data_IF_981464122994
#
_entry.id   IF_981464122994
#
_cell.length_a   1.000
_cell.length_b   1.000
_cell.length_c   1.000
_cell.angle_alpha   90.00
_cell.angle_beta   90.00
_cell.angle_gamma   90.00
#
_symmetry.space_group_name_H-M   'P 1'
#
loop_
_entity.id
_entity.type
_entity.pdbx_description
1 polymer ?
#
# COMPACT_ATOMS: atom_id res chain seq x y z
N UNK A 1 -13.68 -11.20 -11.46
CA UNK A 1 -14.56 -10.54 -12.92
C UNK A 1 -14.98 -11.47 -13.74
N UNK A 2 -16.02 -12.02 -13.60
CA UNK A 2 -16.49 -13.41 -15.26
C UNK A 2 -17.05 -12.47 -16.25
N UNK A 3 -17.10 -10.99 -15.90
CA UNK A 3 -17.56 -10.59 -16.88
C UNK A 3 -16.14 -10.02 -18.16
N UNK A 4 -16.04 -8.91 -19.09
CA UNK A 4 -15.50 -8.49 -19.64
C UNK A 4 -14.96 -7.06 -19.55
N UNK A 5 -14.22 -5.99 -19.62
CA UNK A 5 -14.01 -5.12 -19.32
C UNK A 5 -15.07 -4.17 -19.82
N UNK A 6 -16.00 -4.17 -20.56
CA UNK A 6 -16.52 -3.08 -21.18
C UNK A 6 -18.24 -3.75 -20.40
N UNK A 7 -18.38 -4.86 -19.79
CA UNK A 7 -19.28 -5.43 -19.02
C UNK A 7 -19.06 -6.61 -17.98
N UNK A 8 -18.54 -5.56 -16.73
CA UNK A 8 -17.83 -6.48 -15.95
C UNK A 8 -19.50 -7.04 -14.89
N UNK A 9 -18.71 -8.35 -14.80
CA UNK A 9 -19.30 -9.00 -13.76
C UNK A 9 -18.62 -9.57 -12.23
N UNK A 10 -18.85 -9.93 -11.22
CA UNK A 10 -18.76 -10.54 -9.89
C UNK A 10 -19.17 -11.54 -9.98
N UNK A 11 -18.29 -12.85 -9.61
CA UNK A 11 -19.00 -13.98 -9.01
C UNK A 11 -19.05 -13.27 -7.52
N UNK A 12 -19.85 -14.78 -6.89
CA UNK A 12 -20.15 -14.37 -5.62
C UNK A 12 -18.72 -14.39 -4.79
N UNK A 13 -18.95 -13.50 -3.80
CA UNK A 13 -17.81 -13.25 -2.52
C UNK A 13 -17.45 -15.02 -2.28
N UNK A 14 -15.85 -14.97 -1.97
CA UNK A 14 -15.42 -16.08 -0.75
C UNK A 14 -14.65 -15.28 0.37
N UNK A 15 -14.10 -15.59 1.38
CA UNK A 15 -13.28 -15.56 2.27
C UNK A 15 -12.14 -16.11 2.11
N UNK A 16 -10.91 -14.96 2.38
CA UNK A 16 -9.59 -15.40 2.13
C UNK A 16 -9.46 -16.45 0.79
N UNK A 17 -9.42 -16.06 -0.23
CA UNK A 17 -9.38 -16.85 -1.40
C UNK A 17 -7.51 -16.64 -1.68
N UNK A 18 -7.26 -18.42 -2.71
CA UNK A 18 -6.25 -18.17 -2.95
C UNK A 18 -5.07 -18.69 -2.12
N UNK A 19 -5.89 -19.33 -0.82
CA UNK A 19 -5.47 -19.68 0.38
C UNK A 19 -4.55 -18.46 1.13
N UNK A 20 -5.35 -17.23 1.10
CA UNK A 20 -4.89 -16.51 2.44
C UNK A 20 -5.16 -17.00 3.50
N UNK A 21 -5.01 -16.50 4.68
CA UNK A 21 -5.48 -16.64 5.61
C UNK A 21 -5.95 -15.46 6.34
N UNK A 22 -6.94 -16.08 7.77
CA UNK A 22 -6.75 -14.68 8.73
C UNK A 22 -5.92 -13.81 9.30
N UNK A 23 -5.96 -12.48 9.39
CA UNK A 23 -4.82 -11.72 9.51
C UNK A 23 -5.01 -10.97 10.93
N UNK A 24 -6.13 -11.35 11.87
CA UNK A 24 -6.92 -11.39 12.92
C UNK A 24 -7.93 -10.64 12.52
N UNK A 25 -7.89 -9.12 12.80
CA UNK A 25 -8.91 -8.28 12.34
C UNK A 25 -8.40 -6.73 11.97
N UNK A 26 -9.51 -5.93 11.35
CA UNK A 26 -9.05 -4.81 10.43
C UNK A 26 -8.14 -5.13 9.13
N UNK A 27 -8.65 -6.27 8.15
CA UNK A 27 -8.18 -6.74 7.34
C UNK A 27 -7.76 -5.56 6.18
N UNK A 28 -6.86 -4.67 6.15
CA UNK A 28 -6.35 -4.00 5.03
C UNK A 28 -5.78 -4.05 3.51
N UNK A 29 -6.15 -4.77 2.93
CA UNK A 29 -5.39 -5.17 1.46
C UNK A 29 -4.89 -4.22 0.44
N UNK A 30 -3.31 -4.35 0.10
CA UNK A 30 -3.16 -4.32 -1.36
C UNK A 30 -2.21 -4.97 -1.79
N UNK A 31 -2.10 -4.88 -3.28
CA UNK A 31 -1.59 -6.14 -3.88
C UNK A 31 -0.13 -5.45 -5.09
N UNK A 32 0.70 -5.44 -4.71
CA UNK A 32 1.96 -4.72 -5.45
C UNK A 32 2.46 -6.30 -5.93
N UNK A 33 3.21 -5.97 -7.33
CA UNK A 33 4.67 -6.68 -7.46
C UNK A 33 5.83 -6.19 -7.05
N UNK A 34 6.43 -6.90 -5.89
CA UNK A 34 7.26 -6.77 -4.90
C UNK A 34 8.52 -6.89 -5.28
N UNK A 35 8.42 -8.36 -5.92
CA UNK A 35 9.96 -8.65 -5.49
C UNK A 35 10.15 -8.81 -7.58
N UNK A 36 9.20 -8.49 -8.41
CA UNK A 36 9.36 -8.23 -9.53
C UNK A 36 9.60 -9.80 -10.45
N UNK A 37 8.40 -10.91 -10.10
CA UNK A 37 8.27 -11.62 -10.81
C UNK A 37 7.35 -11.75 -11.63
N UNK A 38 6.53 -11.02 -11.82
CA UNK A 38 5.39 -10.57 -12.88
C UNK A 38 4.45 -10.68 -12.14
N UNK A 39 4.03 -11.14 -11.18
CA UNK A 39 2.74 -11.79 -10.86
C UNK A 39 2.53 -11.06 -9.15
N UNK A 40 1.42 -10.66 -8.88
CA UNK A 40 0.73 -9.56 -7.84
C UNK A 40 1.22 -10.54 -6.34
N UNK A 41 1.72 -10.09 -5.64
CA UNK A 41 1.72 -10.84 -4.22
C UNK A 41 0.18 -9.51 -3.31
N UNK A 42 0.53 -10.47 -1.82
CA UNK A 42 -0.49 -9.64 -1.32
C UNK A 42 0.01 -8.93 0.21
N UNK A 43 -0.03 -7.73 0.40
CA UNK A 43 -0.08 -7.05 1.39
C UNK A 43 -1.49 -6.72 2.09
N UNK A 44 -1.27 -7.33 3.53
CA UNK A 44 -2.32 -7.05 4.25
C UNK A 44 -2.60 -6.57 5.80
N UNK A 45 -2.45 -5.47 5.72
CA UNK A 45 -2.36 -4.79 7.02
C UNK A 45 -3.79 -4.97 7.92
N UNK A 46 -2.82 -5.28 9.59
CA UNK A 46 -3.71 -5.84 10.39
C UNK A 46 -3.91 -4.56 11.29
N UNK A 47 -5.04 -5.11 12.67
CA UNK A 47 -5.19 -4.26 13.96
C UNK A 47 -4.13 -4.11 14.72
N UNK A 48 -3.38 -4.78 14.97
CA UNK A 48 -2.24 -4.90 15.86
C UNK A 48 -0.89 -3.97 15.11
N UNK A 49 -1.26 -3.23 13.89
CA UNK A 49 0.02 -2.64 12.90
C UNK A 49 0.96 -3.13 11.97
N UNK A 50 0.74 -4.28 11.81
CA UNK A 50 1.46 -5.25 11.13
C UNK A 50 1.29 -5.53 9.67
N UNK A 51 1.90 -5.03 8.88
CA UNK A 51 1.86 -5.85 7.71
C UNK A 51 2.30 -7.33 7.17
N UNK A 52 1.16 -8.12 6.59
CA UNK A 52 1.06 -9.56 6.98
C UNK A 52 1.19 -9.65 5.47
N UNK A 53 2.18 -10.33 4.62
CA UNK A 53 2.93 -10.79 3.35
C UNK A 53 2.74 -11.80 3.00
N UNK A 54 1.91 -11.83 1.70
CA UNK A 54 1.24 -13.29 1.11
C UNK A 54 2.42 -13.03 -0.42
N UNK A 55 3.44 -14.16 -0.32
CA UNK A 55 3.72 -14.27 -1.77
C UNK A 55 2.93 -15.08 -2.81
N UNK A 56 2.66 -14.59 -3.39
CA UNK A 56 1.90 -15.28 -5.22
C UNK A 56 2.69 -16.44 -5.47
N UNK A 57 3.31 -18.27 -4.66
CA UNK A 57 3.83 -18.58 -5.82
C UNK A 57 2.83 -19.36 -6.59
N UNK A 58 2.15 -19.08 -7.26
CA UNK A 58 1.21 -19.35 -8.03
C UNK A 58 1.29 -19.20 -9.47
N UNK A 59 0.68 -18.58 -10.44
CA UNK A 59 0.79 -17.76 -11.73
C UNK A 59 -0.13 -16.31 -11.19
N UNK A 60 0.10 -14.99 -12.38
CA UNK A 60 -1.18 -13.97 -12.69
C UNK A 60 -2.26 -14.66 -12.61
N UNK A 61 -2.59 -15.68 -13.20
CA UNK A 61 -3.78 -16.10 -13.81
C UNK A 61 -4.52 -17.14 -12.94
N UNK A 62 -3.75 -17.67 -11.99
CA UNK A 62 -3.89 -18.88 -10.83
C UNK A 62 -3.05 -18.44 -9.30
N UNK A 63 -3.33 -17.61 -8.76
CA UNK A 63 -2.69 -17.31 -7.58
C UNK A 63 -3.05 -17.79 -6.55
N UNK A 64 -1.72 -18.07 -5.34
CA UNK A 64 -1.45 -19.06 -4.59
C UNK A 64 -0.90 -18.62 -3.26
N UNK A 65 -1.10 -18.25 -2.26
CA UNK A 65 -0.63 -17.26 -1.26
C UNK A 65 -0.48 -18.28 0.10
N UNK A 66 0.02 -19.39 -0.32
CA UNK A 66 0.59 -20.43 1.24
C UNK A 66 1.25 -19.81 1.80
N UNK A 67 2.47 -19.18 1.67
CA UNK A 67 3.26 -18.92 3.13
C UNK A 67 2.97 -17.41 2.96
N UNK A 68 3.59 -17.07 3.98
CA UNK A 68 3.27 -15.99 5.15
C UNK A 68 4.35 -15.71 5.40
N UNK A 69 4.68 -13.66 5.64
CA UNK A 69 5.34 -13.67 7.07
C UNK A 69 5.16 -12.47 7.20
N UNK A 70 5.46 -11.64 8.65
CA UNK A 70 5.00 -9.94 9.38
C UNK A 70 5.77 -9.39 8.88
N UNK A 71 6.18 -8.50 8.98
CA UNK A 71 6.57 -7.06 8.33
C UNK A 71 7.78 -7.07 7.56
N UNK A 72 7.65 -8.00 6.54
CA UNK A 72 8.90 -8.06 5.45
C UNK A 72 9.37 -7.37 5.24
N UNK A 73 10.88 -7.68 4.24
CA UNK A 73 11.64 -7.06 3.63
C UNK A 73 12.43 -5.63 4.56
N UNK A 74 12.47 -5.19 5.84
CA UNK A 74 12.98 -4.40 6.77
C UNK A 74 11.58 -3.30 7.22
N UNK A 75 9.98 -3.88 6.60
CA UNK A 75 8.99 -3.12 7.46
C UNK A 75 8.76 -3.17 8.74
N UNK A 76 8.47 -2.04 9.50
CA UNK A 76 7.90 -2.45 11.00
C UNK A 76 6.80 -2.02 11.60
N UNK A 77 6.46 -2.33 12.43
CA UNK A 77 4.83 -2.11 13.36
C UNK A 77 4.63 -0.85 13.69
N UNK A 78 3.78 -0.13 12.30
CA UNK A 78 3.56 0.82 12.31
C UNK A 78 2.34 1.54 13.58
N UNK A 79 2.20 0.74 14.67
CA UNK A 79 1.19 0.95 16.21
C UNK A 79 0.07 0.56 15.98
N UNK A 80 -0.77 0.40 15.03
CA UNK A 80 -2.17 0.42 15.20
C UNK A 80 -2.78 0.22 13.60
N UNK A 81 -4.06 -0.71 13.29
CA UNK A 81 -4.68 -0.63 12.09
C UNK A 81 -3.80 -0.21 11.43
N UNK A 82 -2.47 -1.21 10.67
CA UNK A 82 -1.88 -0.92 9.47
C UNK A 82 -3.02 -0.77 7.97
N UNK A 83 -2.72 0.36 7.21
CA UNK A 83 -3.16 0.62 6.05
C UNK A 83 -2.15 0.40 4.65
N UNK A 84 -1.91 -0.68 4.54
CA UNK A 84 -0.55 -0.56 3.12
C UNK A 84 -1.09 0.12 2.16
N UNK A 85 -0.11 0.73 1.39
CA UNK A 85 -0.07 1.18 -0.07
C UNK A 85 1.03 1.53 -0.71
N UNK A 86 1.09 0.75 -1.79
CA UNK A 86 2.40 0.49 -2.25
C UNK A 86 2.95 1.21 -3.56
N UNK A 87 4.00 2.50 -4.02
CA UNK A 87 4.03 3.46 -4.91
C UNK A 87 5.28 3.66 -5.08
N UNK A 88 5.75 4.27 -6.35
CA UNK A 88 7.19 4.88 -6.71
C UNK A 88 7.09 6.04 -6.70
N UNK A 89 7.31 6.76 -5.09
CA UNK A 89 7.11 8.17 -4.63
C UNK A 89 8.46 8.93 -5.08
N UNK A 90 9.35 8.43 -5.05
CA UNK A 90 10.89 9.30 -5.55
C UNK A 90 11.30 8.35 -7.12
N UNK A 91 10.53 8.33 -7.73
CA UNK A 91 10.78 7.67 -9.48
C UNK A 91 11.60 6.93 -9.96
N UNK A 92 12.54 6.02 -8.57
CA UNK A 92 14.04 5.24 -8.35
C UNK A 92 13.47 4.18 -9.33
N UNK A 93 12.18 3.83 -9.52
CA UNK A 93 11.33 2.71 -10.48
C UNK A 93 11.41 1.02 -9.75
N UNK A 94 11.40 1.20 -7.88
CA UNK A 94 11.03 0.66 -7.14
C UNK A 94 9.74 1.02 -6.60
N UNK A 95 8.83 0.53 -5.64
CA UNK A 95 8.05 0.39 -5.37
C UNK A 95 8.36 1.24 -3.67
N UNK A 96 7.90 1.82 -2.87
CA UNK A 96 8.02 2.41 -1.78
C UNK A 96 6.88 1.70 -1.03
N UNK A 97 7.09 1.82 0.47
CA UNK A 97 6.01 1.90 1.32
C UNK A 97 5.48 2.78 2.08
N UNK A 98 3.56 2.92 2.50
CA UNK A 98 3.11 4.02 2.57
C UNK A 98 2.53 3.04 3.15
N UNK A 99 2.20 3.67 4.84
CA UNK A 99 1.07 2.28 5.70
C UNK A 99 0.74 3.98 6.76
N UNK A 100 -0.62 3.82 6.44
CA UNK A 100 -1.41 4.63 7.11
C UNK A 100 -1.96 3.95 8.23
N UNK A 101 -2.13 4.65 9.39
CA UNK A 101 -2.26 4.13 10.81
C UNK A 101 -3.63 4.51 11.69
N UNK A 102 -3.67 3.98 12.47
CA UNK A 102 -4.57 4.57 13.71
C UNK A 102 -4.93 5.77 13.84
N UNK A 103 -3.28 6.60 14.41
CA UNK A 103 -3.57 7.94 14.75
C UNK A 103 -3.55 9.06 13.30
N UNK A 104 -3.80 8.53 12.35
CA UNK A 104 -4.04 9.47 11.26
C UNK A 104 -2.70 9.90 10.15
N UNK A 105 -1.49 9.05 10.68
CA UNK A 105 -0.25 9.12 10.29
C UNK A 105 0.07 8.51 8.88
N UNK A 106 0.75 8.95 7.84
CA UNK A 106 1.07 8.08 7.08
C UNK A 106 2.44 7.66 7.26
N UNK A 107 3.10 6.37 7.18
CA UNK A 107 4.41 5.92 7.85
C UNK A 107 5.10 4.90 6.34
N UNK A 108 6.27 6.15 5.79
CA UNK A 108 6.67 6.13 4.81
C UNK A 108 8.02 5.33 5.25
N UNK A 109 8.22 3.99 4.23
CA UNK A 109 9.07 3.57 4.30
C UNK A 109 9.99 3.07 2.86
N UNK A 110 10.88 3.93 2.55
CA UNK A 110 12.03 3.77 0.90
C UNK A 110 12.68 2.77 1.14
N UNK A 111 11.78 2.46 -0.01
CA UNK A 111 12.67 0.81 -0.73
C UNK A 111 13.99 1.39 -1.12
N UNK A 112 15.07 0.82 -0.64
CA UNK A 112 16.62 0.98 -0.93
C UNK A 112 17.37 0.26 -1.45
N UNK A 113 16.73 -0.97 -1.85
CA UNK A 113 16.68 -1.98 -2.62
C UNK A 113 17.11 -2.45 -4.00
N UNK A 114 16.38 -2.80 -4.53
CA UNK A 114 15.66 -2.99 -5.97
C UNK A 114 14.85 -3.51 -5.86
N UNK A 115 13.74 -3.46 -7.43
CA UNK A 115 12.53 -4.44 -7.69
C UNK A 115 12.60 -5.35 -7.50
N UNK A 116 13.57 -5.97 -7.64
CA UNK A 116 13.99 -7.82 -7.35
C UNK A 116 14.14 -7.99 -6.48
N UNK A 117 14.53 -7.50 -5.36
CA UNK A 117 15.59 -7.66 -4.08
C UNK A 117 14.99 -6.10 -2.72
N UNK A 118 13.91 -6.32 -2.47
CA UNK A 118 13.68 -5.23 -1.52
C UNK A 118 14.19 -5.13 -0.39
N UNK A 119 14.04 -3.68 0.05
CA UNK A 119 14.94 -3.39 1.58
C UNK A 119 14.33 -1.84 1.93
N UNK A 120 13.55 -2.42 2.65
CA UNK A 120 13.06 -0.93 3.25
C UNK A 120 14.02 -0.45 4.86
N UNK A 121 14.11 1.08 3.75
CA UNK A 121 14.86 1.55 5.05
C UNK A 121 14.29 1.91 6.18
N UNK A 122 14.97 2.79 7.79
CA UNK A 122 14.00 3.13 8.95
C UNK A 122 12.64 3.90 8.72
N UNK A 123 11.92 4.01 8.93
CA UNK A 123 10.41 4.71 8.63
C UNK A 123 10.53 6.19 9.02
N UNK A 124 10.33 7.22 8.11
CA UNK A 124 9.53 7.89 8.99
C UNK A 124 7.80 8.67 8.51
N UNK A 125 7.61 9.59 9.58
CA UNK A 125 5.92 9.90 10.06
C UNK A 125 5.57 11.16 9.05
N UNK A 126 4.70 10.84 8.45
CA UNK A 126 4.63 11.90 7.64
C UNK A 126 5.13 13.07 6.74
N UNK A 127 6.06 12.24 5.93
CA UNK A 127 7.16 12.23 5.08
C UNK A 127 6.16 13.52 3.93
N UNK A 128 7.54 14.55 3.05
CA UNK A 128 7.21 15.12 1.79
C UNK A 128 5.90 16.32 2.61
N UNK A 129 5.92 16.63 3.63
CA UNK A 129 4.65 18.09 4.29
C UNK A 129 3.86 16.59 4.24
N UNK A 130 3.60 16.38 4.16
CA UNK A 130 1.71 15.14 4.68
C UNK A 130 1.64 15.73 6.22
N UNK A 131 0.68 15.35 6.51
CA UNK A 131 0.11 15.62 7.72
C UNK A 131 -0.85 14.54 8.19
N UNK A 132 -1.27 14.56 10.05
CA UNK A 132 -1.97 14.08 10.15
C UNK A 132 -3.37 13.76 9.92
N UNK A 133 -4.48 12.99 9.69
CA UNK A 133 -5.28 13.18 9.32
C UNK A 133 -6.54 12.79 9.89
N UNK A 134 -6.34 12.70 10.93
CA UNK A 134 -7.12 12.93 12.19
C UNK A 134 -6.86 11.35 13.10
N UNK A 135 -7.57 10.25 12.20
CA UNK A 135 -7.65 8.93 12.28
C UNK A 135 -7.83 7.93 11.46
N UNK A 136 -7.20 6.44 11.21
CA UNK A 136 -7.30 5.59 10.51
C UNK A 136 -7.30 6.15 9.37
N UNK A 137 -5.77 6.56 9.14
CA UNK A 137 -5.29 6.79 7.87
C UNK A 137 -5.22 6.08 6.43
N UNK A 138 -5.51 6.13 5.76
CA UNK A 138 -6.10 4.90 5.15
C UNK A 138 -5.53 5.81 3.02
N UNK A 139 -4.28 5.68 3.09
CA UNK A 139 -3.32 6.43 1.94
C UNK A 139 -3.70 5.92 0.72
N UNK A 140 -4.19 6.43 -0.56
CA UNK A 140 -3.52 5.97 -2.07
C UNK A 140 -2.68 7.11 -2.64
N UNK A 141 -1.83 6.72 -3.91
CA UNK A 141 -1.62 7.97 -4.15
C UNK A 141 -1.49 7.30 -5.93
N UNK A 142 -2.13 8.37 -6.56
CA UNK A 142 -2.00 8.64 -8.05
C UNK A 142 -1.80 9.59 -8.51
N UNK A 143 -1.06 9.83 -9.94
CA UNK A 143 -1.21 11.10 -10.64
C UNK A 143 -2.32 11.74 -11.48
N UNK A 144 -3.24 12.54 -10.31
CA UNK A 144 -4.49 13.01 -10.85
C UNK A 144 -5.05 14.27 -11.81
N UNK A 145 -3.57 14.96 -11.95
CA UNK A 145 -3.99 15.98 -12.06
C UNK A 145 -2.97 15.69 -14.03
N UNK A 146 -2.14 14.96 -13.75
CA UNK A 146 -1.72 14.35 -15.30
C UNK A 146 -0.31 15.64 -15.93
N UNK A 147 0.41 15.53 -14.41
CA UNK A 147 1.29 16.25 -14.32
C UNK A 147 2.58 15.11 -14.30
N UNK A 148 2.36 14.12 -13.95
CA UNK A 148 3.50 12.82 -13.92
C UNK A 148 4.05 12.94 -12.34
N UNK A 149 3.70 13.61 -11.32
CA UNK A 149 3.60 13.16 -10.48
C UNK A 149 2.42 12.49 -9.56
N UNK A 150 3.27 12.02 -8.25
CA UNK A 150 1.84 11.17 -7.52
C UNK A 150 1.31 12.29 -6.54
N UNK A 151 -0.09 12.44 -6.37
CA UNK A 151 -1.22 13.19 -5.44
C UNK A 151 -1.35 12.42 -4.40
N UNK A 152 -1.90 12.26 -3.29
CA UNK A 152 -2.16 11.73 -2.57
C UNK A 152 -3.33 12.20 -2.11
N UNK A 153 -4.25 10.99 -1.88
CA UNK A 153 -5.38 10.99 -0.81
C UNK A 153 -5.48 9.93 0.02
N UNK A 154 -5.68 10.00 0.89
CA UNK A 154 -5.74 10.01 2.51
C UNK A 154 -7.75 10.26 2.91
N UNK A 155 -7.91 9.02 3.10
CA UNK A 155 -8.86 8.92 3.76
C UNK A 155 -8.91 8.74 5.17
N UNK A 156 -10.28 8.73 5.92
CA UNK A 156 -9.71 8.90 7.85
C UNK A 156 -11.04 8.35 8.15
N UNK A 157 -11.19 8.22 9.71
CA UNK A 157 -12.67 7.32 10.30
C UNK A 157 -13.60 8.58 10.16
N UNK A 158 -13.59 9.74 10.19
CA UNK A 158 -15.20 10.66 10.25
C UNK A 158 -15.39 10.46 8.68
N UNK A 159 -15.12 9.39 8.10
CA UNK A 159 -15.31 9.85 6.59
C UNK A 159 -14.89 10.71 5.49
N UNK A 160 -13.95 11.90 5.93
CA UNK A 160 -13.20 12.49 4.95
C UNK A 160 -11.85 12.02 4.34
N UNK A 161 -12.41 12.64 2.82
CA UNK A 161 -10.80 12.25 2.08
C UNK A 161 -9.96 13.47 1.98
N UNK A 162 -8.82 13.34 2.42
CA UNK A 162 -7.72 14.57 1.79
C UNK A 162 -6.93 14.05 1.16
N UNK A 163 -6.81 15.42 0.22
CA UNK A 163 -6.28 15.70 -1.09
C UNK A 163 -4.98 16.25 -0.81
N UNK A 164 -3.73 15.81 -1.23
CA UNK A 164 -2.93 16.63 -0.81
C UNK A 164 -2.20 16.27 -2.63
N UNK A 165 -2.03 17.78 -2.72
CA UNK A 165 -1.05 17.62 -4.13
C UNK A 165 0.11 17.71 -3.99
N UNK A 166 0.11 16.94 -5.21
CA UNK A 166 2.22 17.39 -4.89
C UNK A 166 2.66 18.19 -6.04
N UNK A 167 3.07 19.12 -5.02
CA UNK A 167 4.10 20.60 -5.93
C UNK A 167 5.40 20.27 -5.93
N UNK A 168 6.16 19.39 -5.46
CA UNK A 168 7.22 19.75 -5.90
C UNK A 168 7.98 18.95 -6.81
N UNK A 169 8.45 17.23 -6.91
CA UNK A 169 8.72 16.76 -8.58
C UNK A 169 8.71 14.86 -8.60
N UNK A 170 8.34 13.99 -9.27
CA UNK A 170 8.15 12.69 -9.35
C UNK A 170 9.72 12.73 -8.16
N UNK A 171 10.84 12.93 -8.50
CA UNK A 171 11.89 12.60 -7.76
C UNK A 171 12.20 13.55 -6.20
N UNK A 172 11.74 14.50 -6.28
CA UNK A 172 11.82 15.12 -4.92
C UNK A 172 9.91 15.43 -4.62
N UNK A 173 9.11 14.53 -3.83
CA UNK A 173 7.82 15.26 -3.75
C UNK A 173 7.79 15.99 -2.43
N UNK A 174 6.71 16.44 -2.51
CA UNK A 174 6.38 17.45 -1.62
C UNK A 174 4.62 18.20 -1.74
N UNK A 175 4.42 17.36 -0.89
CA UNK A 175 2.74 17.61 -0.89
C UNK A 175 2.23 18.62 -0.03
N UNK A 176 1.50 19.38 -0.69
CA UNK A 176 0.59 20.56 0.14
C UNK A 176 -0.98 20.12 0.14
N UNK A 177 -1.46 20.87 1.20
CA UNK A 177 -3.08 20.34 1.90
C UNK A 177 -3.50 21.15 1.02
N UNK A 178 -4.84 20.62 0.11
CA UNK A 178 -5.53 21.96 -0.52
C UNK A 178 -6.79 22.25 0.53
#
# INVERSE_FOLDING_TARGET
NSGTSLAPAFAASSSNPFNLINVDSLAAPDLADLDGDGDLDAFIGNYWGNTIYFENSGTPSAPDFAAFSSNPFGLDDVGSAASPEFADLDADGDLDACIGNYWGNTIYFQNTGTSLDPAFATSSSNPFNLSDVGSWAAPVFADLDGDGDLDAFIGNSDGNTIYFQNTGTSLDPSFAAS
#
